data_IF_927315438086
#
_entry.id   IF_927315438086
#
_cell.length_a   1.000
_cell.length_b   1.000
_cell.length_c   1.000
_cell.angle_alpha   90.00
_cell.angle_beta   90.00
_cell.angle_gamma   90.00
#
_symmetry.space_group_name_H-M   'P 1'
#
loop_
_entity.id
_entity.type
_entity.pdbx_description
1 polymer ?
#
# COMPACT_ATOMS: atom_id res chain seq x y z
N UNK A 1 -5.43 -18.06 18.92
CA UNK A 1 -4.37 -17.21 18.38
C UNK A 1 -5.11 -15.80 17.76
N UNK A 2 -4.37 -14.96 17.87
CA UNK A 2 -4.43 -13.59 16.95
C UNK A 2 -3.96 -13.69 16.00
N UNK A 3 -4.65 -13.26 14.83
CA UNK A 3 -4.43 -13.39 13.24
C UNK A 3 -3.18 -12.75 13.00
N UNK A 4 -2.52 -12.02 13.40
CA UNK A 4 -1.12 -11.69 13.33
C UNK A 4 0.16 -12.76 14.20
N UNK A 5 -0.15 -13.37 15.29
CA UNK A 5 0.18 -14.52 15.61
C UNK A 5 0.87 -15.55 14.54
N UNK A 6 -0.70 -15.95 13.94
CA UNK A 6 -0.93 -16.97 12.80
C UNK A 6 0.40 -16.37 11.85
N UNK A 7 0.25 -15.24 11.62
CA UNK A 7 1.04 -14.35 10.15
C UNK A 7 2.38 -14.90 10.60
N UNK A 8 2.87 -14.22 11.91
CA UNK A 8 4.39 -14.76 12.30
C UNK A 8 4.68 -15.81 12.35
N UNK A 9 3.74 -17.01 12.95
CA UNK A 9 4.38 -18.42 13.10
C UNK A 9 4.33 -18.62 11.72
N UNK A 10 3.53 -18.55 10.02
CA UNK A 10 3.70 -18.88 9.20
C UNK A 10 4.68 -18.19 8.03
N UNK A 11 4.83 -17.38 8.85
CA UNK A 11 5.82 -16.22 7.67
C UNK A 11 7.00 -15.19 8.12
N UNK A 12 7.84 -16.42 9.34
CA UNK A 12 8.64 -15.44 10.45
C UNK A 12 9.62 -15.07 9.79
N UNK A 13 10.10 -15.24 8.46
CA UNK A 13 11.43 -14.95 7.50
C UNK A 13 11.24 -13.59 7.19
N UNK A 14 10.08 -13.58 6.81
CA UNK A 14 8.82 -12.00 5.93
C UNK A 14 8.88 -10.97 6.85
N UNK A 15 8.65 -11.21 8.21
CA UNK A 15 8.22 -10.29 9.64
C UNK A 15 9.50 -9.54 9.93
N UNK A 16 9.12 -7.69 9.62
CA UNK A 16 10.17 -6.98 10.41
C UNK A 16 9.89 -6.62 11.78
N UNK A 17 8.77 -6.39 11.65
CA UNK A 17 7.93 -6.35 13.34
C UNK A 17 6.51 -6.42 13.24
N UNK A 18 5.82 -6.42 14.59
CA UNK A 18 4.54 -6.47 15.17
C UNK A 18 4.69 -5.19 15.71
N UNK A 19 3.49 -4.40 15.93
CA UNK A 19 2.95 -3.70 16.85
C UNK A 19 1.55 -3.21 17.09
N UNK A 20 1.37 -2.30 17.71
CA UNK A 20 -0.21 -2.39 18.37
C UNK A 20 -0.02 -0.84 18.44
N UNK A 21 -1.64 -0.49 17.71
CA UNK A 21 -1.66 1.16 17.69
C UNK A 21 -3.25 1.81 17.25
N UNK A 22 -3.63 2.10 18.76
CA UNK A 22 -5.30 2.33 19.19
C UNK A 22 -5.92 1.12 19.23
N UNK A 23 -5.27 0.14 19.78
CA UNK A 23 -6.00 -1.22 20.09
C UNK A 23 -6.15 -1.98 18.97
N UNK A 24 -5.54 -1.64 17.66
CA UNK A 24 -5.03 -2.50 16.67
C UNK A 24 -4.07 -2.90 15.95
N UNK A 25 -3.37 -4.72 15.88
CA UNK A 25 -2.65 -5.02 16.26
C UNK A 25 -2.15 -4.96 14.67
N UNK A 26 -0.51 -4.31 14.24
CA UNK A 26 -0.41 -4.74 12.62
C UNK A 26 1.07 -5.21 12.43
N UNK A 27 1.57 -5.51 11.46
CA UNK A 27 2.97 -6.60 10.78
C UNK A 27 2.90 -5.54 10.05
N UNK A 28 4.88 -5.61 10.24
CA UNK A 28 5.46 -5.01 9.24
C UNK A 28 6.39 -5.92 8.32
N UNK A 29 6.09 -6.20 7.07
CA UNK A 29 6.84 -7.33 6.36
C UNK A 29 7.57 -6.94 5.27
N UNK A 30 8.15 -7.88 4.67
CA UNK A 30 8.85 -7.82 3.52
C UNK A 30 7.82 -7.96 2.08
N UNK A 31 7.78 -6.88 0.85
CA UNK A 31 6.88 -7.08 0.09
C UNK A 31 6.90 -8.65 -0.67
N UNK A 32 8.31 -9.37 -0.24
CA UNK A 32 7.95 -10.85 -1.03
C UNK A 32 7.39 -11.66 -1.62
N UNK A 33 6.52 -11.53 0.02
CA UNK A 33 5.09 -12.85 -0.10
C UNK A 33 4.09 -12.12 0.33
N UNK A 34 3.96 -10.99 -0.03
CA UNK A 34 2.77 -9.84 0.28
C UNK A 34 1.11 -10.65 0.14
N UNK A 35 1.15 -10.96 -0.86
CA UNK A 35 -0.23 -11.87 -1.95
C UNK A 35 0.03 -13.35 -0.85
N UNK A 36 0.71 -14.25 -0.16
CA UNK A 36 0.68 -15.04 0.43
C UNK A 36 0.30 -15.00 1.76
N UNK A 37 0.91 -13.44 2.69
CA UNK A 37 0.35 -12.87 3.60
C UNK A 37 -1.23 -12.76 3.57
N UNK A 38 -1.67 -11.91 2.34
CA UNK A 38 -2.69 -11.40 2.56
C UNK A 38 -3.33 -12.67 2.39
N UNK A 39 -3.47 -13.47 1.33
CA UNK A 39 -4.16 -14.94 1.33
C UNK A 39 -4.96 -15.09 2.79
N UNK A 40 -3.50 -15.86 3.27
CA UNK A 40 -3.74 -16.07 4.60
C UNK A 40 -4.66 -15.47 5.58
N UNK A 41 -4.50 -14.53 5.95
CA UNK A 41 -5.18 -13.20 6.64
C UNK A 41 -6.85 -13.66 5.71
N UNK A 42 -7.30 -13.59 4.69
CA UNK A 42 -8.72 -13.18 4.17
C UNK A 42 -9.23 -14.64 4.25
N UNK A 43 -8.54 -15.81 4.03
CA UNK A 43 -8.91 -17.36 3.71
C UNK A 43 -9.02 -17.72 4.89
N UNK A 44 -8.10 -17.70 6.00
CA UNK A 44 -8.32 -18.18 6.97
C UNK A 44 -8.56 -17.34 8.47
N UNK A 45 -8.19 -16.51 8.69
CA UNK A 45 -8.17 -15.68 9.65
C UNK A 45 -9.50 -14.52 9.46
N UNK A 46 -10.43 -14.51 8.65
CA UNK A 46 -11.90 -14.17 7.95
C UNK A 46 -11.76 -12.79 8.01
N UNK A 47 -10.92 -11.95 7.30
CA UNK A 47 -10.62 -10.77 6.83
C UNK A 47 -10.87 -10.75 5.89
N UNK A 48 -12.48 -10.54 5.01
CA UNK A 48 -12.85 -11.34 4.00
C UNK A 48 -12.44 -9.65 3.10
N UNK A 49 -12.76 -8.03 4.11
CA UNK A 49 -12.51 -6.87 3.23
C UNK A 49 -11.30 -6.05 3.36
N UNK A 50 -11.09 -5.74 2.63
CA UNK A 50 -10.03 -4.80 2.33
C UNK A 50 -10.85 -3.30 2.28
N UNK A 51 -10.49 -2.86 3.47
CA UNK A 51 -11.13 -1.45 3.73
C UNK A 51 -10.25 -0.04 3.34
N UNK A 52 -9.06 -0.25 2.90
CA UNK A 52 -8.14 0.62 2.37
C UNK A 52 -6.83 0.43 2.35
N UNK A 53 -6.33 0.64 1.06
CA UNK A 53 -5.05 0.58 0.62
C UNK A 53 -4.48 1.60 0.25
N UNK A 54 -3.20 2.02 1.03
CA UNK A 54 -2.20 3.19 0.25
C UNK A 54 -0.61 3.07 0.61
N UNK A 55 -0.26 4.17 0.55
CA UNK A 55 0.94 3.84 0.58
C UNK A 55 1.80 5.58 1.90
N UNK A 56 3.24 4.94 2.33
CA UNK A 56 3.43 6.27 2.95
C UNK A 56 4.93 6.42 2.32
N UNK A 57 5.52 7.69 2.01
CA UNK A 57 6.98 7.86 1.22
C UNK A 57 7.41 7.79 3.11
N UNK A 58 8.27 7.32 3.32
CA UNK A 58 9.83 7.66 4.76
C UNK A 58 10.67 8.00 4.37
N UNK A 59 11.36 8.82 3.21
CA UNK A 59 12.32 9.15 2.76
C UNK A 59 12.70 10.08 3.64
N UNK A 60 14.32 9.57 4.75
CA UNK A 60 15.08 10.09 5.18
C UNK A 60 14.58 9.50 6.74
N UNK A 61 13.50 8.73 7.53
CA UNK A 61 13.06 9.09 8.37
C UNK A 61 13.59 7.29 9.08
N UNK A 62 14.49 6.90 8.52
CA UNK A 62 15.25 5.99 9.30
C UNK A 62 14.24 4.75 9.51
N UNK A 63 13.74 4.47 8.46
CA UNK A 63 12.69 2.91 8.46
C UNK A 63 13.71 2.33 7.77
N UNK A 64 12.74 1.18 7.49
CA UNK A 64 13.77 -0.26 6.51
C UNK A 64 13.66 0.03 5.48
N UNK A 65 12.91 0.62 5.17
CA UNK A 65 12.07 0.75 2.81
C UNK A 65 11.98 2.22 3.34
N UNK A 66 11.77 3.01 2.10
CA UNK A 66 11.43 4.60 1.46
C UNK A 66 9.83 4.00 1.69
N UNK A 67 9.30 3.22 0.84
CA UNK A 67 7.70 3.02 0.60
C UNK A 67 7.87 2.25 1.24
N UNK A 68 6.22 2.57 2.19
CA UNK A 68 5.46 1.48 2.90
C UNK A 68 3.62 1.38 2.27
N UNK A 69 3.89 0.35 1.67
CA UNK A 69 2.12 -0.36 1.07
C UNK A 69 1.51 -0.10 2.41
N UNK A 70 0.73 0.35 2.72
CA UNK A 70 -0.45 -0.11 3.78
C UNK A 70 -1.99 -0.62 3.47
N UNK A 71 -2.59 -2.17 3.62
CA UNK A 71 -3.59 -2.27 4.01
C UNK A 71 -3.91 -2.53 4.90
N UNK A 72 -5.54 -2.11 5.17
CA UNK A 72 -6.19 -2.40 6.17
C UNK A 72 -7.68 -3.36 5.78
N UNK A 73 -7.49 -4.05 6.61
CA UNK A 73 -8.15 -5.53 6.71
C UNK A 73 -9.28 -5.00 7.75
N UNK A 74 -10.57 -5.94 7.29
CA UNK A 74 -11.61 -6.25 8.59
C UNK A 74 -12.72 -7.51 8.39
N UNK A 75 -12.52 -8.11 9.33
CA UNK A 75 -13.71 -9.06 9.25
C UNK A 75 -14.95 -8.63 9.50
N UNK A 76 -15.59 -9.03 8.60
CA UNK A 76 -17.11 -8.90 8.73
C UNK A 76 -17.92 -9.32 9.90
N UNK A 77 -17.75 -10.64 10.54
CA UNK A 77 -18.69 -11.33 11.34
C UNK A 77 -18.56 -10.52 12.66
N UNK A 78 -17.08 -10.54 12.93
CA UNK A 78 -16.60 -9.87 14.37
C UNK A 78 -16.34 -8.25 14.45
N UNK A 79 -16.25 -7.94 13.26
CA UNK A 79 -15.60 -6.37 12.97
C UNK A 79 -13.59 -6.51 13.51
N UNK A 80 -13.06 -7.11 13.55
CA UNK A 80 -12.16 -6.99 13.49
C UNK A 80 -11.34 -6.62 12.91
N UNK A 81 -10.13 -5.93 13.02
CA UNK A 81 -9.79 -4.83 11.84
C UNK A 81 -7.80 -5.25 12.40
N UNK A 82 -7.67 -5.62 11.10
CA UNK A 82 -5.62 -5.53 11.13
C UNK A 82 -4.90 -4.67 10.30
N UNK A 83 -3.82 -4.24 10.28
CA UNK A 83 -3.00 -3.79 8.94
C UNK A 83 -1.81 -4.35 8.95
N UNK A 84 -1.23 -4.26 7.86
CA UNK A 84 -0.48 -5.22 7.09
C UNK A 84 0.57 -4.33 6.70
N UNK A 85 1.44 -4.02 6.72
CA UNK A 85 2.46 -2.93 6.43
C UNK A 85 3.45 -3.44 5.37
N UNK A 86 3.60 -3.42 4.18
CA UNK A 86 4.64 -4.62 3.26
C UNK A 86 5.72 -2.49 2.71
N UNK A 87 6.51 -2.91 3.29
CA UNK A 87 8.25 -2.45 2.74
C UNK A 87 8.35 -2.16 1.65
N UNK A 88 8.77 -1.67 0.68
CA UNK A 88 9.26 -1.72 -0.59
C UNK A 88 10.14 -0.37 -0.66
N UNK A 89 11.52 -1.32 -1.21
CA UNK A 89 12.85 -0.12 -1.72
C UNK A 89 12.58 1.18 -2.86
N UNK A 90 13.24 2.01 -2.74
CA UNK A 90 13.31 2.96 -4.11
C UNK A 90 13.87 2.40 -4.74
N UNK A 91 15.10 1.41 -4.62
CA UNK A 91 15.64 1.19 -6.26
C UNK A 91 15.23 0.09 -7.15
N UNK A 92 13.69 -0.21 -6.45
CA UNK A 92 12.98 -1.24 -6.72
C UNK A 92 11.99 -0.89 -6.37
N UNK A 93 10.82 -0.29 -6.75
CA UNK A 93 9.57 0.39 -5.77
C UNK A 93 8.43 -0.55 -6.88
N UNK A 94 8.76 -2.16 -6.65
CA UNK A 94 7.30 -3.27 -7.01
C UNK A 94 7.03 -4.09 -6.35
N UNK A 95 5.62 -4.17 -6.13
CA UNK A 95 5.48 -5.54 -5.36
C UNK A 95 4.12 -5.58 -6.08
N UNK A 96 3.69 -7.05 -5.17
CA UNK A 96 2.48 -8.13 -6.20
C UNK A 96 1.47 -7.40 -5.76
N UNK A 97 0.32 -7.32 -6.90
CA UNK A 97 -1.11 -6.73 -6.95
C UNK A 97 -1.76 -7.71 -5.88
N UNK A 98 -2.77 -7.23 -5.20
CA UNK A 98 -3.86 -7.80 -4.23
C UNK A 98 -5.44 -7.76 -5.07
N UNK A 99 -5.60 -7.91 -6.57
CA UNK A 99 -6.46 -7.61 -7.22
C UNK A 99 -6.90 -8.83 -7.05
N UNK A 100 -5.94 -10.03 -7.14
CA UNK A 100 -6.73 -11.25 -7.36
C UNK A 100 -7.56 -11.80 -6.28
N UNK A 101 -7.32 -10.87 -5.12
CA UNK A 101 -7.57 -10.95 -3.62
C UNK A 101 -9.26 -10.19 -3.41
N UNK A 102 -8.74 -8.68 -4.05
CA UNK A 102 -10.02 -8.37 -3.67
C UNK A 102 -10.06 -7.19 -4.70
N UNK A 103 -11.44 -6.91 -5.47
CA UNK A 103 -11.76 -6.37 -6.35
C UNK A 103 -11.58 -4.56 -6.12
N UNK A 104 -11.61 -4.36 -4.89
CA UNK A 104 -11.43 -3.15 -4.21
C UNK A 104 -9.92 -2.55 -4.14
N UNK A 105 -8.77 -3.57 -4.23
CA UNK A 105 -7.42 -3.46 -4.55
C UNK A 105 -7.56 -2.72 -5.96
N UNK A 106 -7.99 -2.76 -7.09
CA UNK A 106 -7.70 -2.20 -8.56
C UNK A 106 -7.34 -0.64 -8.64
N UNK A 107 -8.64 0.36 -7.76
CA UNK A 107 -8.65 1.77 -7.70
C UNK A 107 -7.32 2.17 -6.73
N UNK A 108 -7.35 1.32 -5.47
CA UNK A 108 -6.76 1.92 -4.59
C UNK A 108 -4.82 1.67 -5.44
N UNK A 109 -4.43 0.52 -5.34
CA UNK A 109 -3.00 -0.22 -6.30
C UNK A 109 -2.41 1.41 -6.99
N UNK A 110 -3.79 1.78 -8.08
CA UNK A 110 -3.52 2.73 -9.19
C UNK A 110 -3.25 3.81 -8.80
N UNK A 111 -3.87 4.68 -7.69
CA UNK A 111 -3.88 5.92 -6.98
C UNK A 111 -2.52 5.68 -6.05
N UNK A 112 -1.69 4.73 -5.74
CA UNK A 112 -0.85 4.30 -5.33
C UNK A 112 0.33 4.20 -6.19
N UNK A 113 0.41 3.90 -7.43
CA UNK A 113 0.81 4.22 -8.54
C UNK A 113 1.07 5.64 -9.04
N UNK A 114 0.14 6.23 -9.25
CA UNK A 114 -0.29 7.55 -9.79
C UNK A 114 0.77 8.58 -8.95
N UNK A 115 0.28 8.61 -7.53
CA UNK A 115 1.40 9.51 -6.46
C UNK A 115 2.28 9.07 -5.62
N UNK A 116 2.45 7.61 -5.84
CA UNK A 116 4.08 7.56 -5.03
C UNK A 116 4.75 6.67 -6.45
N UNK A 117 4.53 6.15 -7.36
CA UNK A 117 5.17 5.58 -8.33
C UNK A 117 5.78 3.53 -7.70
N UNK A 118 4.92 3.59 -6.98
CA UNK A 118 5.08 1.99 -6.71
C UNK A 118 4.34 1.19 -7.44
N UNK A 119 5.03 0.25 -8.49
CA UNK A 119 4.46 -0.57 -9.61
C UNK A 119 3.89 -2.04 -9.05
N UNK A 120 2.59 -2.00 -8.90
CA UNK A 120 1.90 -3.59 -8.48
C UNK A 120 2.14 -4.21 -9.91
N UNK A 121 3.16 -5.40 -9.34
CA UNK A 121 3.20 -6.34 -10.68
C UNK A 121 1.91 -7.44 -10.43
N UNK A 122 1.72 -8.16 -11.38
CA UNK A 122 0.39 -8.33 -12.22
C UNK A 122 -1.22 -7.96 -11.58
N UNK A 123 -0.96 -7.07 -12.07
CA UNK A 123 -2.16 -5.54 -11.86
C UNK A 123 -2.81 -5.54 -13.02
N UNK A 124 -3.94 -5.87 -13.60
CA UNK A 124 -5.18 -5.98 -14.72
C UNK A 124 -4.95 -4.66 -15.34
N UNK A 125 -4.91 -3.01 -15.09
CA UNK A 125 -4.86 -2.73 -15.93
C UNK A 125 -4.26 -1.37 -14.84
N UNK A 126 -3.00 -1.32 -14.95
CA UNK A 126 -1.98 -0.25 -13.97
C UNK A 126 -1.38 1.09 -14.72
N UNK A 127 -2.17 2.25 -14.56
CA UNK A 127 -2.29 3.66 -15.43
C UNK A 127 -2.92 4.52 -14.30
N UNK A 128 -2.54 5.89 -14.41
CA UNK A 128 -2.57 6.98 -13.85
C UNK A 128 -4.34 6.47 -13.87
N UNK A 129 -4.70 7.35 -12.37
CA UNK A 129 -6.27 7.79 -12.11
C UNK A 129 -6.77 9.12 -11.67
N UNK A 130 -6.06 9.58 -11.07
CA UNK A 130 -6.40 11.13 -10.89
C UNK A 130 -5.74 12.02 -11.66
N UNK A 131 -4.56 11.57 -11.90
CA UNK A 131 -3.41 12.53 -12.55
C UNK A 131 -3.70 12.42 -14.27
N UNK A 132 -3.50 13.27 -14.94
CA UNK A 132 -3.01 13.38 -16.57
C UNK A 132 -2.50 11.99 -16.73
N UNK A 133 -2.61 11.19 -18.30
CA UNK A 133 -1.54 10.65 -18.38
C UNK A 133 -0.61 11.08 -18.99
N UNK A 134 -0.12 12.12 -19.26
CA UNK A 134 1.16 12.62 -19.27
C UNK A 134 2.19 13.34 -18.56
N UNK A 135 1.17 13.30 -17.28
CA UNK A 135 1.50 14.00 -15.86
C UNK A 135 2.82 12.91 -16.30
N UNK A 136 4.07 14.22 -15.45
CA UNK A 136 5.42 13.60 -15.19
C UNK A 136 5.70 13.65 -13.59
N UNK A 137 6.35 12.27 -13.20
CA UNK A 137 6.32 12.66 -11.73
C UNK A 137 5.14 11.85 -10.69
N UNK A 138 5.11 11.67 -9.24
CA UNK A 138 4.81 11.65 -8.38
C UNK A 138 4.34 12.21 -7.40
N UNK A 139 3.51 13.45 -7.40
CA UNK A 139 3.18 14.40 -6.01
C UNK A 139 3.72 14.13 -4.66
N UNK A 140 2.94 12.81 -4.47
CA UNK A 140 3.33 12.46 -2.65
C UNK A 140 4.29 12.22 -2.17
N UNK A 141 5.48 11.92 -3.21
CA UNK A 141 6.80 11.76 -2.13
C UNK A 141 7.39 12.82 -1.72
N UNK A 142 8.09 12.53 -1.23
CA UNK A 142 8.43 13.76 -0.07
C UNK A 142 9.40 14.57 -0.97
N UNK A 143 10.19 14.21 -1.51
CA UNK A 143 11.46 15.08 -2.65
C UNK A 143 10.72 15.59 -4.04
N UNK A 144 9.17 15.21 -3.68
CA UNK A 144 8.33 16.33 -4.27
C UNK A 144 8.29 17.58 -4.40
N UNK A 145 8.21 18.97 -5.09
CA UNK A 145 8.29 19.92 -4.62
C UNK A 145 7.08 20.79 -4.25
N UNK A 146 6.50 20.94 -3.47
CA UNK A 146 5.00 21.45 -2.80
C UNK A 146 4.36 22.55 -4.29
N UNK A 147 5.29 23.33 -4.40
CA UNK A 147 4.69 24.21 -5.60
C UNK A 147 4.49 23.63 -7.37
N UNK A 148 5.03 22.18 -6.89
CA UNK A 148 4.88 21.48 -8.81
C UNK A 148 6.37 21.39 -9.56
N UNK A 149 6.29 21.50 -10.72
CA UNK A 149 7.97 21.62 -11.60
C UNK A 149 6.64 22.19 -12.61
N UNK A 150 5.95 22.94 -12.79
CA UNK A 150 5.35 22.97 -14.11
C UNK A 150 4.51 22.79 -14.43
N UNK A 151 4.09 21.55 -14.28
CA UNK A 151 2.98 20.67 -15.04
C UNK A 151 2.05 20.84 -15.10
N UNK A 152 1.67 22.14 -14.13
CA UNK A 152 0.37 22.76 -14.43
C UNK A 152 0.11 23.91 -15.06
N UNK A 153 1.15 24.19 -15.71
CA UNK A 153 0.64 25.69 -16.61
C UNK A 153 -0.23 25.41 -17.80
N UNK A 154 -0.22 24.19 -17.64
CA UNK A 154 -1.35 24.03 -19.16
C UNK A 154 -2.95 23.74 -18.61
N UNK A 155 -3.27 23.64 -17.08
CA UNK A 155 -4.59 24.30 -16.48
C UNK A 155 -5.09 25.16 -16.66
N UNK A 156 -6.31 25.22 -16.90
CA UNK A 156 -6.89 26.51 -17.03
C UNK A 156 -6.96 27.17 -15.46
N UNK A 157 -6.56 28.30 -15.87
CA UNK A 157 -6.36 29.22 -14.62
C UNK A 157 -7.90 29.94 -14.15
N UNK A 158 -8.49 29.87 -13.21
CA UNK A 158 -9.82 30.42 -12.79
C UNK A 158 -9.28 31.99 -12.69
N UNK A 159 -10.13 32.66 -13.41
CA UNK A 159 -9.95 34.14 -13.57
C UNK A 159 -11.44 34.44 -12.44
N UNK A 160 -11.23 35.25 -11.43
CA UNK A 160 -12.54 35.58 -10.80
C UNK A 160 -13.28 36.68 -11.31
#
# INVERSE_FOLDING_TARGET
MDAIDTVVATFGDQILGVGEHAGQRFVDVKRDRITDILRLLRDREGFEVLTDLTAVDYLNQGQPERFCVVYNLMAMGDGRRTRVKAWVPEADPTIDSATDLWKAANWAEREVFDFFGVIFKNHPDLKRIQLPFDYEGHPLRKDYPLTGRGERMNFPRYVP
#
